data_IF_617461788797
#
_entry.id   IF_617461788797
#
_cell.length_a   1.000
_cell.length_b   1.000
_cell.length_c   1.000
_cell.angle_alpha   90.00
_cell.angle_beta   90.00
_cell.angle_gamma   90.00
#
_symmetry.space_group_name_H-M   'P 1'
#
loop_
_entity.id
_entity.type
_entity.pdbx_description
1 polymer ?
#
# COMPACT_ATOMS: atom_id res chain seq x y z
N UNK A 1 10.58 35.82 -0.85
CA UNK A 1 9.89 35.22 0.31
C UNK A 1 10.20 34.35 -0.16
N UNK A 2 11.09 32.97 0.35
CA UNK A 2 11.51 31.82 -0.07
C UNK A 2 10.91 31.17 1.42
N UNK A 3 10.21 30.09 1.27
CA UNK A 3 10.17 29.06 2.30
C UNK A 3 9.20 28.25 1.45
N UNK A 4 9.17 27.28 0.90
CA UNK A 4 8.08 25.93 0.93
C UNK A 4 8.56 25.21 0.08
N UNK A 5 9.85 24.27 0.41
CA UNK A 5 10.41 23.41 -0.12
C UNK A 5 9.63 22.04 0.84
N UNK A 6 9.40 21.07 -0.26
CA UNK A 6 9.25 19.64 -0.38
C UNK A 6 8.14 18.88 0.49
N UNK A 7 7.32 18.36 -0.27
CA UNK A 7 6.76 17.29 0.19
C UNK A 7 6.61 16.34 -1.48
N UNK A 8 6.57 14.76 -1.30
CA UNK A 8 7.01 13.58 -2.51
C UNK A 8 5.52 13.09 -2.69
N UNK A 9 5.91 13.39 -4.01
CA UNK A 9 4.21 13.37 -4.82
C UNK A 9 3.48 14.34 -4.99
N UNK A 10 2.77 14.57 -5.94
CA UNK A 10 2.08 15.64 -6.32
C UNK A 10 0.63 15.47 -5.53
N UNK A 11 -0.02 15.82 -5.50
CA UNK A 11 -1.88 15.90 -4.91
C UNK A 11 -2.38 14.49 -6.11
N UNK A 12 -2.31 14.61 -7.46
CA UNK A 12 -2.74 13.97 -8.13
C UNK A 12 -2.39 12.44 -8.36
N UNK A 13 -1.01 12.34 -7.60
CA UNK A 13 -0.32 11.20 -7.64
C UNK A 13 -0.61 10.43 -6.63
N UNK A 14 -0.96 11.22 -4.97
CA UNK A 14 -1.95 10.65 -4.36
C UNK A 14 -3.28 10.08 -4.43
N UNK A 15 -3.74 11.18 -5.13
CA UNK A 15 -5.05 10.59 -5.69
C UNK A 15 -5.09 9.40 -6.47
N UNK A 16 -4.23 9.59 -7.11
CA UNK A 16 -4.50 8.23 -8.33
C UNK A 16 -4.12 7.15 -7.57
N UNK A 17 -3.24 7.07 -6.47
CA UNK A 17 -2.80 6.04 -5.80
C UNK A 17 -4.26 5.43 -4.76
N UNK A 18 -4.33 6.52 -4.10
CA UNK A 18 -5.78 6.32 -3.55
C UNK A 18 -6.98 5.43 -3.97
N UNK A 19 -7.30 5.91 -5.00
CA UNK A 19 -8.46 5.49 -6.48
C UNK A 19 -7.84 3.57 -6.22
N UNK A 20 -6.34 3.93 -6.99
CA UNK A 20 -6.22 2.62 -6.98
C UNK A 20 -6.23 1.68 -6.43
N UNK A 21 -5.79 2.23 -4.93
CA UNK A 21 -5.66 1.18 -3.71
C UNK A 21 -7.30 0.82 -3.37
N UNK A 22 -8.36 1.78 -3.88
CA UNK A 22 -10.12 1.40 -3.43
C UNK A 22 -10.20 0.21 -5.00
N UNK A 23 -9.69 0.68 -5.78
CA UNK A 23 -10.17 -0.82 -7.07
C UNK A 23 -9.47 -2.12 -6.46
N UNK A 24 -8.43 -1.91 -5.94
CA UNK A 24 -7.74 -3.25 -5.11
C UNK A 24 -8.51 -4.24 -4.17
N UNK A 25 -9.31 -3.28 -3.60
CA UNK A 25 -9.90 -3.51 -2.72
C UNK A 25 -11.80 -3.86 -2.86
N UNK A 26 -11.82 -3.35 -4.23
CA UNK A 26 -13.17 -3.75 -4.71
C UNK A 26 -14.07 -2.45 -3.96
N UNK A 27 -13.60 -1.15 -3.66
CA UNK A 27 -14.22 -0.21 -3.40
C UNK A 27 -14.53 1.02 -4.69
N UNK A 28 -16.23 0.77 -4.68
CA UNK A 28 -16.36 2.15 -5.27
C UNK A 28 -16.05 3.49 -4.98
N UNK A 29 -15.37 4.04 -5.31
CA UNK A 29 -15.58 5.95 -5.34
C UNK A 29 -15.75 6.53 -5.93
N UNK A 30 -16.72 7.10 -5.86
CA UNK A 30 -17.88 8.41 -6.50
C UNK A 30 -16.76 9.43 -6.55
N UNK A 31 -17.55 10.51 -7.30
CA UNK A 31 -16.72 11.79 -8.09
C UNK A 31 -16.23 12.70 -6.48
N UNK A 32 -16.98 12.89 -5.46
CA UNK A 32 -17.02 14.02 -4.52
C UNK A 32 -15.65 13.25 -3.75
N UNK A 33 -15.62 11.90 -3.58
CA UNK A 33 -14.81 11.55 -2.42
C UNK A 33 -13.44 11.18 -3.30
N UNK A 34 -13.29 11.25 -4.58
CA UNK A 34 -12.24 11.42 -5.87
C UNK A 34 -11.38 12.52 -5.68
N UNK A 35 -12.26 13.57 -5.96
CA UNK A 35 -12.15 15.49 -6.19
C UNK A 35 -11.48 15.61 -4.48
N UNK A 36 -11.94 14.79 -3.02
CA UNK A 36 -11.85 15.24 -1.98
C UNK A 36 -10.09 14.66 -1.61
N UNK A 37 -9.98 13.19 -1.93
CA UNK A 37 -8.25 12.80 -1.89
C UNK A 37 -7.34 13.81 -2.31
N UNK A 38 -7.07 14.39 -3.80
CA UNK A 38 -6.69 15.76 -4.26
C UNK A 38 -5.94 16.90 -3.12
N UNK A 39 -7.26 16.79 -2.04
CA UNK A 39 -6.67 17.98 -1.32
C UNK A 39 -6.39 17.61 0.59
N UNK A 40 -6.36 16.05 0.27
CA UNK A 40 -5.72 15.48 1.64
C UNK A 40 -4.19 15.66 1.68
N UNK A 41 -3.69 16.37 2.88
CA UNK A 41 -2.26 16.26 3.25
C UNK A 41 -2.08 15.07 3.61
N UNK A 42 -0.81 14.61 3.03
CA UNK A 42 -0.17 12.92 2.45
C UNK A 42 1.66 13.04 2.69
N UNK A 43 2.00 11.76 3.26
CA UNK A 43 3.03 11.37 2.94
C UNK A 43 3.49 10.02 2.02
N UNK A 44 4.52 9.88 0.99
CA UNK A 44 4.53 9.15 0.58
C UNK A 44 6.04 8.10 0.98
N UNK A 45 6.26 8.48 2.45
CA UNK A 45 7.44 8.37 2.85
C UNK A 45 7.70 6.86 3.12
N UNK A 46 6.72 6.69 4.04
CA UNK A 46 6.60 4.87 4.51
C UNK A 46 6.64 4.15 3.48
N UNK A 47 5.83 4.82 2.46
CA UNK A 47 5.56 3.46 1.53
C UNK A 47 6.26 3.78 0.62
N UNK A 48 7.54 4.54 -0.30
CA UNK A 48 8.78 4.77 -0.24
C UNK A 48 10.06 3.82 0.15
N UNK A 49 9.97 3.65 1.76
CA UNK A 49 10.70 2.98 2.74
C UNK A 49 10.13 1.33 2.33
N UNK A 50 9.08 1.37 2.80
CA UNK A 50 8.56 -0.07 2.38
C UNK A 50 9.01 -0.77 1.23
N UNK A 51 8.25 -0.26 -0.15
CA UNK A 51 8.73 -0.71 -1.35
C UNK A 51 10.36 -0.40 -1.47
N UNK A 52 11.30 0.29 -1.50
CA UNK A 52 12.47 0.14 -1.18
C UNK A 52 13.34 -1.58 -0.48
N UNK A 53 12.81 -1.65 0.66
CA UNK A 53 13.07 -3.07 1.52
C UNK A 53 12.14 -4.15 0.78
N UNK A 54 11.20 -4.19 0.31
CA UNK A 54 10.20 -5.46 0.30
C UNK A 54 10.66 -5.11 -1.29
N UNK A 55 11.42 -4.99 -2.35
CA UNK A 55 12.75 -4.90 -3.31
C UNK A 55 13.91 -5.64 -3.06
N UNK A 56 14.33 -4.54 -2.44
CA UNK A 56 15.83 -5.15 -1.58
C UNK A 56 15.77 -7.28 -0.99
N UNK A 57 14.58 -7.13 -0.31
CA UNK A 57 13.93 -8.56 0.21
C UNK A 57 13.91 -9.50 -0.93
N UNK A 58 13.16 -9.05 -2.08
CA UNK A 58 13.43 -10.12 -3.20
C UNK A 58 15.01 -10.37 -4.27
N UNK A 59 15.27 -9.26 -4.15
CA UNK A 59 16.82 -9.39 -4.60
C UNK A 59 17.64 -9.68 -4.46
N UNK A 60 18.04 -9.89 -2.51
CA UNK A 60 18.93 -10.67 -1.67
C UNK A 60 18.40 -11.49 -1.25
N UNK A 61 16.82 -11.88 -1.59
CA UNK A 61 16.42 -12.94 -0.97
C UNK A 61 16.42 -12.79 0.76
N UNK A 62 16.18 -11.74 1.44
CA UNK A 62 16.54 -11.54 2.95
C UNK A 62 15.20 -11.38 3.51
N UNK A 63 14.60 -12.58 3.97
CA UNK A 63 13.00 -12.15 4.90
C UNK A 63 13.49 -11.11 5.80
N UNK A 64 14.54 -11.25 6.39
CA UNK A 64 14.11 -9.62 7.28
C UNK A 64 14.29 -8.13 6.38
N UNK A 65 14.85 -8.33 5.25
CA UNK A 65 14.37 -6.74 4.85
C UNK A 65 12.97 -6.84 4.05
N UNK A 66 12.45 -7.89 3.46
CA UNK A 66 11.38 -8.39 3.06
C UNK A 66 10.09 -7.93 4.58
N UNK A 67 10.50 -8.65 5.34
CA UNK A 67 9.89 -8.55 7.31
C UNK A 67 9.66 -7.05 7.13
N UNK A 68 10.95 -6.23 7.20
CA UNK A 68 10.40 -5.19 7.83
C UNK A 68 9.94 -3.92 6.48
N UNK A 69 10.22 -4.18 5.64
CA UNK A 69 9.50 -3.63 4.09
C UNK A 69 8.02 -4.12 4.23
N UNK A 70 7.54 -5.08 5.25
CA UNK A 70 5.98 -5.25 4.89
C UNK A 70 5.45 -4.52 6.39
N UNK A 71 6.26 -4.15 7.34
CA UNK A 71 6.10 -3.69 8.61
C UNK A 71 5.86 -2.40 8.06
N UNK A 72 7.01 -1.72 7.14
CA UNK A 72 6.77 -0.27 7.01
C UNK A 72 5.58 0.03 5.98
N UNK A 73 5.09 -1.42 5.12
CA UNK A 73 4.06 -0.99 4.46
C UNK A 73 2.62 -0.70 5.65
N UNK A 74 2.28 -1.55 6.32
CA UNK A 74 1.83 -1.81 7.59
C UNK A 74 1.04 -0.51 8.16
N UNK A 75 2.28 0.60 8.49
CA UNK A 75 2.54 2.04 8.80
C UNK A 75 1.82 3.10 8.22
N UNK A 76 2.38 2.70 6.77
CA UNK A 76 1.91 3.47 5.48
C UNK A 76 0.57 3.49 5.04
N UNK A 77 -0.44 2.29 5.52
CA UNK A 77 -1.77 2.32 5.37
C UNK A 77 -2.28 3.18 6.65
N UNK A 78 -1.80 3.33 7.43
CA UNK A 78 -2.21 4.69 7.89
C UNK A 78 -2.49 6.14 6.94
N UNK A 79 -1.98 6.44 6.14
CA UNK A 79 -2.39 7.60 5.34
C UNK A 79 -3.85 7.52 4.24
N UNK A 80 -3.98 6.10 4.31
CA UNK A 80 -4.96 5.51 3.25
C UNK A 80 -6.22 5.46 4.20
N UNK A 81 -5.95 5.28 5.43
CA UNK A 81 -7.20 5.48 6.61
C UNK A 81 -7.43 6.60 6.77
N UNK A 82 -6.30 7.46 6.87
CA UNK A 82 -6.18 9.21 7.25
C UNK A 82 -7.28 9.72 5.58
N UNK A 83 -7.37 9.31 4.69
CA UNK A 83 -7.54 9.72 3.71
C UNK A 83 -8.97 9.32 3.26
N UNK A 84 -9.37 7.89 3.57
CA UNK A 84 -10.64 7.20 3.59
C UNK A 84 -11.52 8.36 4.84
N UNK A 85 -11.45 8.44 6.42
CA UNK A 85 -11.66 9.05 6.80
C UNK A 85 -12.10 10.39 6.73
N UNK A 86 -11.59 11.28 6.31
CA UNK A 86 -11.47 12.58 5.38
C UNK A 86 -12.49 12.67 4.93
N UNK A 87 -12.46 12.21 3.79
CA UNK A 87 -13.42 11.75 2.27
C UNK A 87 -14.76 10.82 2.56
N UNK A 88 -14.98 10.67 4.13
CA UNK A 88 -16.02 9.82 4.47
C UNK A 88 -16.30 8.92 3.36
N UNK A 89 -15.38 7.64 3.30
CA UNK A 89 -15.17 6.47 2.47
C UNK A 89 -15.11 5.53 3.41
N UNK A 90 -16.81 5.52 4.35
CA UNK A 90 -16.27 4.28 5.70
C UNK A 90 -16.32 3.33 4.94
N UNK A 91 -16.41 2.14 3.71
CA UNK A 91 -16.30 0.83 3.89
C UNK A 91 -14.73 0.61 4.16
N UNK A 92 -14.86 -1.04 4.96
CA UNK A 92 -13.59 -1.56 5.34
C UNK A 92 -12.37 -0.77 6.21
N UNK A 93 -12.84 0.48 6.24
CA UNK A 93 -11.70 1.50 7.08
C UNK A 93 -11.33 0.53 8.57
N UNK A 94 -12.25 -0.20 9.01
CA UNK A 94 -11.97 -1.05 10.15
C UNK A 94 -11.24 -2.08 9.94
N UNK A 95 -11.38 -3.04 8.86
CA UNK A 95 -10.39 -4.00 8.66
C UNK A 95 -8.97 -3.88 8.26
N UNK A 96 -9.36 -2.49 7.25
CA UNK A 96 -7.71 -1.79 6.83
C UNK A 96 -7.12 -1.26 8.26
N UNK A 97 -7.54 -1.09 9.32
CA UNK A 97 -6.75 -0.55 10.24
C UNK A 97 -5.92 -1.97 11.08
N UNK A 98 -7.54 -2.38 11.37
CA UNK A 98 -6.68 -3.95 12.27
C UNK A 98 -5.45 -4.52 11.03
N UNK A 99 -5.59 -4.94 9.89
CA UNK A 99 -4.13 -5.62 8.92
C UNK A 99 -3.35 -4.33 9.52
N UNK A 100 -3.15 -3.18 9.19
CA UNK A 100 -2.39 -2.20 9.11
C UNK A 100 -1.48 -2.15 10.73
N UNK A 101 -2.42 -2.79 11.76
CA UNK A 101 -2.09 -2.63 13.04
C UNK A 101 -0.99 -4.24 13.12
N UNK A 102 -1.78 -5.32 12.43
CA UNK A 102 -0.99 -6.74 12.27
C UNK A 102 0.19 -6.93 12.04
N UNK A 103 0.40 -5.68 10.48
CA UNK A 103 0.89 -6.12 9.64
C UNK A 103 2.53 -5.07 10.57
N UNK A 104 2.25 -3.72 11.28
CA UNK A 104 2.74 -2.74 11.62
C UNK A 104 3.63 -3.51 12.64
N UNK A 105 2.66 -4.43 13.65
CA UNK A 105 3.18 -5.05 14.90
C UNK A 105 4.59 -6.15 14.35
N UNK A 106 4.22 -6.76 13.13
CA UNK A 106 5.14 -7.69 12.48
C UNK A 106 4.68 -9.27 13.11
N UNK A 107 3.32 -9.68 13.37
CA UNK A 107 2.46 -10.64 13.80
C UNK A 107 2.92 -11.72 13.10
N UNK A 108 3.59 -12.17 13.78
CA UNK A 108 4.39 -13.72 13.21
C UNK A 108 3.77 -14.47 11.82
N UNK A 109 2.44 -14.73 12.19
CA UNK A 109 1.69 -15.30 11.62
C UNK A 109 1.16 -14.87 10.01
N UNK A 110 0.80 -13.28 9.84
CA UNK A 110 0.39 -12.90 8.78
C UNK A 110 1.83 -12.45 8.00
N UNK A 111 2.69 -12.20 8.91
CA UNK A 111 4.02 -11.73 8.00
C UNK A 111 5.01 -13.64 7.30
N UNK A 112 4.76 -14.29 8.26
CA UNK A 112 5.01 -15.63 7.66
C UNK A 112 4.03 -15.82 6.75
N UNK A 113 2.47 -15.69 6.64
CA UNK A 113 2.06 -16.05 5.72
C UNK A 113 2.30 -14.78 4.05
N UNK A 114 2.61 -14.15 4.11
CA UNK A 114 3.20 -12.68 3.57
C UNK A 114 4.37 -13.11 2.54
N UNK A 115 5.47 -13.89 3.72
CA UNK A 115 6.19 -14.04 2.95
C UNK A 115 6.88 -15.58 2.43
N UNK A 116 5.44 -16.67 2.59
CA UNK A 116 5.77 -17.62 2.44
C UNK A 116 5.10 -17.37 1.09
N UNK A 117 3.68 -16.71 0.95
CA UNK A 117 3.10 -16.85 -0.55
C UNK A 117 4.32 -15.99 -1.14
N UNK A 118 4.88 -14.74 -0.66
CA UNK A 118 5.81 -14.42 -1.32
C UNK A 118 6.73 -15.19 -2.09
N UNK A 119 7.23 -16.08 -1.26
CA UNK A 119 8.03 -16.90 -2.45
C UNK A 119 8.13 -18.00 -3.11
N UNK A 120 6.77 -18.54 -2.85
CA UNK A 120 6.19 -19.79 -3.69
C UNK A 120 5.42 -19.12 -5.21
N UNK A 121 6.53 -19.16 -6.31
CA UNK A 121 6.12 -18.87 -7.40
C UNK A 121 5.29 -20.00 -8.07
N UNK A 122 3.72 -20.35 -7.95
CA UNK A 122 3.45 -21.66 -8.27
C UNK A 122 1.49 -21.49 -9.05
N UNK A 123 1.80 -21.24 -10.27
CA UNK A 123 0.38 -21.76 -11.17
C UNK A 123 -1.22 -21.85 -10.27
N UNK A 124 -1.82 -20.83 -10.89
CA UNK A 124 -3.20 -20.70 -10.13
C UNK A 124 -3.95 -20.43 -9.24
N UNK A 125 -3.09 -19.90 -8.26
CA UNK A 125 -4.41 -18.91 -6.97
C UNK A 125 -3.52 -17.70 -7.14
N UNK A 126 -4.28 -16.09 -6.95
CA UNK A 126 -3.70 -14.93 -6.52
C UNK A 126 -2.24 -14.62 -6.27
N UNK A 127 -1.21 -14.51 -6.64
CA UNK A 127 0.00 -14.00 -6.63
C UNK A 127 0.43 -12.79 -5.81
N UNK A 128 0.59 -13.23 -4.85
CA UNK A 128 1.07 -11.70 -3.68
C UNK A 128 2.44 -11.53 -3.91
N UNK A 129 3.31 -12.02 -4.01
CA UNK A 129 4.21 -12.31 -5.05
C UNK A 129 4.34 -11.27 -6.24
N UNK A 130 3.62 -11.04 -7.21
CA UNK A 130 3.57 -10.34 -8.35
C UNK A 130 2.77 -9.34 -8.47
N UNK A 131 1.74 -9.28 -6.77
CA UNK A 131 1.60 -7.95 -6.62
C UNK A 131 2.24 -7.05 -5.68
N UNK A 132 3.17 -7.50 -4.80
CA UNK A 132 4.44 -6.64 -4.31
C UNK A 132 5.56 -6.55 -5.60
N UNK A 133 5.92 -7.23 -6.30
CA UNK A 133 6.65 -7.05 -7.12
C UNK A 133 5.96 -6.17 -8.29
N UNK A 134 5.06 -6.09 -9.01
CA UNK A 134 4.35 -5.06 -9.45
C UNK A 134 4.13 -3.37 -8.98
N UNK A 135 3.62 -3.90 -7.69
CA UNK A 135 3.81 -2.37 -6.83
C UNK A 135 4.74 -2.18 -6.61
N UNK A 136 5.91 -2.50 -5.96
CA UNK A 136 7.22 -1.85 -6.54
C UNK A 136 7.80 -1.12 -7.93
N UNK A 137 7.44 -2.24 -9.11
CA UNK A 137 7.84 -1.78 -10.14
C UNK A 137 6.68 -0.08 -11.11
N UNK A 138 5.36 -0.34 -10.37
CA UNK A 138 4.70 0.76 -10.48
C UNK A 138 4.89 2.05 -9.85
N UNK A 139 5.72 2.06 -8.31
CA UNK A 139 5.78 2.70 -8.11
C UNK A 139 7.74 3.24 -8.27
N UNK A 140 8.20 2.72 -9.27
CA UNK A 140 9.54 3.15 -9.45
C UNK A 140 8.81 4.09 -10.94
N UNK A 141 8.12 3.61 -11.42
CA UNK A 141 7.73 4.44 -13.01
C UNK A 141 6.80 5.13 -12.27
N UNK A 142 6.52 4.92 -11.23
CA UNK A 142 5.20 6.38 -11.34
C UNK A 142 4.02 6.61 -11.77
N UNK A 143 3.24 5.21 -11.75
CA UNK A 143 2.05 4.67 -11.89
C UNK A 143 1.78 4.05 -10.87
N UNK A 144 1.09 5.69 -9.96
CA UNK A 144 0.62 5.58 -8.57
C UNK A 144 -0.53 4.51 -8.34
N UNK A 145 -1.44 4.72 -9.68
CA UNK A 145 -3.15 3.94 -9.83
C UNK A 145 -2.46 2.97 -9.94
N UNK A 146 -2.31 2.03 -10.80
CA UNK A 146 -1.89 0.08 -10.72
C UNK A 146 -0.89 0.26 -9.17
N UNK A 147 -0.12 0.92 -8.81
CA UNK A 147 0.39 1.06 -7.53
C UNK A 147 -0.50 0.48 -6.55
N UNK A 148 -0.76 1.62 -6.52
CA UNK A 148 -2.54 1.47 -4.89
C UNK A 148 -3.12 0.62 -5.32
N UNK A 149 -3.68 -0.34 -7.10
CA UNK A 149 -4.33 -1.03 -7.20
C UNK A 149 -3.48 -2.50 -6.16
N UNK A 150 -2.38 -2.75 -6.58
CA UNK A 150 -1.47 -3.74 -5.85
C UNK A 150 -1.59 -3.92 -4.80
N UNK A 151 -1.09 -2.40 -4.19
CA UNK A 151 -1.30 -2.37 -2.89
C UNK A 151 -2.42 -2.90 -1.82
N UNK A 152 -3.54 -2.48 -2.82
CA UNK A 152 -4.97 -2.87 -2.71
C UNK A 152 -5.54 -4.28 -2.81
N UNK A 153 -4.75 -5.17 -3.87
CA UNK A 153 -5.15 -6.53 -3.81
C UNK A 153 -4.69 -7.11 -2.50
N UNK A 154 -3.35 -7.14 -2.15
CA UNK A 154 -2.74 -7.59 -1.43
C UNK A 154 -3.35 -7.59 0.43
N UNK A 155 -3.74 -6.57 0.47
CA UNK A 155 -4.99 -5.80 1.53
C UNK A 155 -6.37 -6.72 1.32
N UNK A 156 -6.43 -6.33 0.50
CA UNK A 156 -7.96 -7.49 0.21
C UNK A 156 -7.77 -8.67 0.81
N UNK A 157 -6.46 -9.44 -0.03
CA UNK A 157 -6.26 -10.87 0.15
C UNK A 157 -6.08 -11.27 1.86
N UNK A 158 -5.71 -10.06 2.81
CA UNK A 158 -5.44 -10.22 3.78
C UNK A 158 -7.20 -10.45 4.71
N UNK A 159 -7.90 -9.26 4.07
CA UNK A 159 -8.94 -9.27 4.70
C UNK A 159 -10.32 -10.28 5.10
N UNK A 160 -9.90 -10.93 3.64
CA UNK A 160 -10.94 -12.41 3.33
C UNK A 160 -10.60 -13.38 3.68
#
# INVERSE_FOLDING_TARGET
>A
MFIHDLEIGSALEFRDFIIGFAEGIEIAINKNSADCFANVRHSFKDFEDSFRLIEEGFQRKSIGALSVGIQKLGAALQEIIRAFDVCQVPKLIDDIREISEQLKSGTAGIIKLLVKESIIIFRNRRDLTADFRNGVANWKSRNFRDCGRNVGHIIGVLIE
#
